data_IF_007260310320
#
_entry.id   IF_007260310320
#
_cell.length_a   1.000
_cell.length_b   1.000
_cell.length_c   1.000
_cell.angle_alpha   90.00
_cell.angle_beta   90.00
_cell.angle_gamma   90.00
#
_symmetry.space_group_name_H-M   'P 1'
#
loop_
_entity.id
_entity.type
_entity.pdbx_description
1 polymer ?
#
# COMPACT_ATOMS: atom_id res chain seq x y z
N UNK A 1 -11.99 -4.02 23.76
CA UNK A 1 -11.31 -3.14 22.81
C UNK A 1 -10.03 -3.80 22.23
N UNK A 2 -9.41 -3.90 20.68
CA UNK A 2 -8.98 -4.25 20.38
C UNK A 2 -7.28 -3.24 20.49
N UNK A 3 -5.99 -3.19 20.85
CA UNK A 3 -5.12 -2.36 21.28
C UNK A 3 -4.64 -2.18 19.76
N UNK A 4 -4.18 -3.12 19.09
CA UNK A 4 -3.44 -2.59 17.81
C UNK A 4 -4.38 -2.87 16.89
N UNK A 5 -4.10 -2.31 15.39
CA UNK A 5 -4.67 -1.94 14.26
C UNK A 5 -3.63 -2.42 12.84
N UNK A 6 -4.07 -2.99 12.09
CA UNK A 6 -3.32 -3.27 10.44
C UNK A 6 -4.25 -3.53 9.72
N UNK A 7 -3.49 -2.26 7.96
CA UNK A 7 -4.45 -2.22 6.83
C UNK A 7 -2.98 -2.64 6.15
N UNK A 8 -3.19 -3.38 5.53
CA UNK A 8 -2.00 -4.00 4.41
C UNK A 8 -2.96 -4.12 2.88
N UNK A 9 -2.58 -3.01 2.04
CA UNK A 9 -3.29 -3.26 0.68
C UNK A 9 -4.48 -3.10 0.49
N UNK A 10 -5.01 -2.43 1.74
CA UNK A 10 -6.71 -1.85 1.30
C UNK A 10 -6.89 -0.50 1.17
N UNK A 11 -5.77 0.37 1.69
CA UNK A 11 -5.92 1.82 1.42
C UNK A 11 -6.21 2.31 0.14
N UNK A 12 -5.17 1.63 -0.67
CA UNK A 12 -5.32 2.11 -2.46
C UNK A 12 -6.66 1.44 -2.92
N UNK A 13 -8.01 1.17 -2.05
CA UNK A 13 -9.45 0.91 -2.39
C UNK A 13 -10.18 1.56 -1.84
N UNK A 14 -9.75 2.06 -0.87
CA UNK A 14 -10.63 3.31 0.00
C UNK A 14 -11.20 4.36 -0.69
N UNK A 15 -10.35 4.80 -1.80
CA UNK A 15 -10.55 6.28 -2.16
C UNK A 15 -10.18 7.86 -1.99
N UNK A 16 -9.70 8.63 -2.26
CA UNK A 16 -9.24 9.45 -1.87
C UNK A 16 -10.54 10.70 -1.06
N UNK A 17 -11.96 10.56 -1.36
CA UNK A 17 -12.94 11.31 -1.18
C UNK A 17 -13.26 10.57 0.72
N UNK A 18 -13.21 9.28 0.45
CA UNK A 18 -13.15 8.64 2.41
C UNK A 18 -11.50 8.55 2.89
N UNK A 19 -10.43 8.91 2.35
CA UNK A 19 -9.58 9.19 3.69
C UNK A 19 -9.58 9.50 4.74
N UNK A 20 -10.28 10.81 4.77
CA UNK A 20 -10.47 11.65 6.25
C UNK A 20 -11.63 10.34 7.07
N UNK A 21 -12.75 9.66 6.52
CA UNK A 21 -13.39 8.71 7.45
C UNK A 21 -12.71 7.68 7.43
N UNK A 22 -11.81 7.19 6.58
CA UNK A 22 -11.23 6.14 7.02
C UNK A 22 -10.00 6.25 8.08
N UNK A 23 -9.34 7.83 8.37
CA UNK A 23 -8.54 7.77 10.01
C UNK A 23 -9.17 8.27 10.72
N UNK A 24 -10.48 8.79 10.50
CA UNK A 24 -11.51 9.29 11.60
C UNK A 24 -11.44 7.58 12.07
N UNK A 25 -12.03 6.56 11.39
CA UNK A 25 -12.76 5.38 12.06
C UNK A 25 -11.28 4.80 13.06
N UNK A 26 -10.01 4.68 12.21
CA UNK A 26 -8.54 4.13 12.80
C UNK A 26 -8.43 4.71 14.35
N UNK A 27 -8.48 6.07 14.30
CA UNK A 27 -8.99 6.73 15.69
C UNK A 27 -9.85 6.64 16.62
N UNK A 28 -10.66 6.21 16.23
CA UNK A 28 -12.26 5.93 16.96
C UNK A 28 -11.98 4.10 17.67
N UNK A 29 -11.24 3.44 16.78
CA UNK A 29 -10.87 2.16 17.04
C UNK A 29 -9.80 1.56 18.07
N UNK A 30 -8.91 2.59 17.57
CA UNK A 30 -7.50 2.27 18.79
C UNK A 30 -7.81 2.81 19.64
N UNK A 31 -7.04 1.83 20.60
CA UNK A 31 -7.01 2.24 22.01
C UNK A 31 -5.74 3.51 22.53
N UNK A 32 -5.84 4.12 23.39
CA UNK A 32 -4.90 5.12 23.73
C UNK A 32 -3.65 5.32 23.74
N UNK A 33 -3.34 3.39 24.49
CA UNK A 33 -1.94 3.61 23.74
C UNK A 33 -1.67 1.55 22.82
N UNK A 34 -2.58 1.90 21.91
CA UNK A 34 -2.52 1.05 20.71
C UNK A 34 -2.37 1.75 19.48
N UNK A 35 -1.46 1.11 18.37
CA UNK A 35 -0.99 1.15 17.19
C UNK A 35 -1.03 1.18 16.08
N UNK A 36 -1.27 2.05 15.32
CA UNK A 36 -1.66 1.42 14.17
C UNK A 36 -0.46 0.93 12.68
N UNK A 37 -0.64 0.36 12.03
CA UNK A 37 0.04 0.68 10.95
C UNK A 37 -0.73 0.06 9.46
N UNK A 38 -0.81 1.54 8.76
CA UNK A 38 -1.30 0.99 7.20
C UNK A 38 0.10 0.82 6.40
N UNK A 39 -0.02 0.14 5.56
CA UNK A 39 0.69 -0.39 4.59
C UNK A 39 0.13 -0.41 3.41
N UNK A 40 1.14 0.59 2.18
CA UNK A 40 0.02 0.50 1.43
C UNK A 40 1.11 1.05 0.34
N UNK A 41 0.63 0.60 -1.23
CA UNK A 41 1.68 1.50 -2.20
C UNK A 41 1.49 3.05 -2.07
N UNK A 42 2.63 3.44 -2.54
CA UNK A 42 1.76 4.97 -2.89
C UNK A 42 3.00 5.62 -3.62
N UNK A 43 3.08 6.60 -4.15
CA UNK A 43 3.83 7.23 -5.01
C UNK A 43 4.80 8.55 -4.15
N UNK A 44 6.19 8.63 -4.90
CA UNK A 44 7.00 9.78 -4.16
C UNK A 44 6.82 10.74 -4.17
N UNK A 45 6.09 11.31 -6.25
CA UNK A 45 5.79 12.45 -6.25
C UNK A 45 4.47 12.81 -5.86
N UNK A 46 4.28 13.88 -6.43
CA UNK A 46 2.90 14.71 -6.32
C UNK A 46 1.65 13.85 -6.49
N UNK A 47 0.38 13.74 -5.90
CA UNK A 47 -1.14 13.34 -6.65
C UNK A 47 -1.39 13.03 -8.34
N UNK A 48 -1.40 12.06 -8.32
CA UNK A 48 -1.79 11.59 -9.92
C UNK A 48 -3.08 10.47 -10.05
N UNK A 49 -3.36 10.61 -11.40
CA UNK A 49 -4.55 9.67 -11.84
C UNK A 49 -3.82 8.20 -11.72
N UNK A 50 -4.92 7.12 -11.36
CA UNK A 50 -4.65 6.09 -12.05
C UNK A 50 -4.58 5.32 -13.38
N UNK A 51 -3.69 4.82 -13.79
CA UNK A 51 -2.87 4.46 -15.30
C UNK A 51 -4.49 3.84 -15.82
N UNK A 52 -5.36 4.51 -16.93
CA UNK A 52 -6.26 3.75 -17.62
C UNK A 52 -6.42 2.29 -17.82
N UNK A 53 -5.58 1.37 -18.25
CA UNK A 53 -4.71 0.36 -18.38
C UNK A 53 -5.10 -0.45 -17.04
N UNK A 54 -4.41 -0.33 -15.95
CA UNK A 54 -4.69 -0.63 -14.59
C UNK A 54 -6.21 -0.63 -13.82
N UNK A 55 -6.34 0.66 -13.86
CA UNK A 55 -8.17 0.85 -13.91
C UNK A 55 -9.31 0.01 -14.90
N UNK A 56 -8.87 0.09 -15.65
CA UNK A 56 -9.80 -1.17 -16.58
C UNK A 56 -9.69 -2.40 -16.36
N UNK A 57 -8.45 -2.83 -15.86
CA UNK A 57 -8.32 -4.36 -16.25
C UNK A 57 -7.96 -5.22 -14.97
N UNK A 58 -7.27 -4.20 -13.87
CA UNK A 58 -6.55 -5.28 -12.92
C UNK A 58 -7.74 -4.34 -11.33
N UNK A 59 -7.56 -3.50 -11.62
CA UNK A 59 -8.18 -2.37 -10.00
C UNK A 59 -8.73 -1.63 -10.63
N UNK A 60 -10.03 -1.75 -10.75
CA UNK A 60 -10.91 -0.79 -11.04
C UNK A 60 -11.05 0.00 -10.19
N UNK A 61 -11.34 1.31 -10.35
CA UNK A 61 -11.68 2.18 -9.26
C UNK A 61 -9.96 2.33 -8.07
N UNK A 62 -8.93 1.64 -8.15
CA UNK A 62 -7.67 1.95 -7.41
C UNK A 62 -7.17 2.99 -7.22
N UNK A 63 -6.46 3.61 -6.34
CA UNK A 63 -5.97 4.95 -6.21
C UNK A 63 -4.37 4.49 -5.13
N UNK A 64 -3.35 4.96 -6.32
CA UNK A 64 -2.02 5.03 -5.49
C UNK A 64 -1.84 6.48 -4.86
N UNK A 65 -2.10 6.73 -3.44
CA UNK A 65 -1.75 7.72 -2.91
C UNK A 65 -0.98 8.35 -2.74
N UNK A 66 -0.53 9.74 -2.91
CA UNK A 66 0.79 10.58 -2.51
C UNK A 66 1.00 10.59 -0.87
N UNK A 67 2.15 10.85 -0.93
CA UNK A 67 2.24 10.66 1.01
C UNK A 67 2.01 11.76 1.60
N UNK A 68 2.15 13.27 0.83
CA UNK A 68 1.47 14.29 1.14
C UNK A 68 -0.18 14.23 1.20
N UNK A 69 -1.01 13.34 0.64
CA UNK A 69 -2.28 13.16 0.90
C UNK A 69 -2.91 12.66 1.95
N UNK A 70 -1.88 11.41 1.95
CA UNK A 70 -2.41 10.38 3.36
C UNK A 70 -1.94 11.56 4.92
N UNK A 71 -0.67 11.89 4.68
CA UNK A 71 -0.18 12.57 5.65
C UNK A 71 -1.09 13.80 6.13
N UNK A 72 -1.71 14.84 5.03
CA UNK A 72 -2.66 15.75 5.77
C UNK A 72 -4.13 15.24 5.93
N UNK A 73 -4.14 13.92 5.67
CA UNK A 73 -5.66 13.71 6.65
C UNK A 73 -5.64 12.93 7.71
N UNK A 74 -3.97 11.95 8.33
CA UNK A 74 -3.99 11.95 9.23
C UNK A 74 -3.76 12.39 10.49
N UNK A 75 -3.10 13.92 9.91
CA UNK A 75 -3.60 15.30 10.90
C UNK A 75 -4.21 15.94 11.78
N UNK A 76 -5.85 15.61 10.56
CA UNK A 76 -7.14 16.18 10.87
C UNK A 76 -7.71 15.17 11.61
N UNK A 77 -6.92 13.93 11.67
CA UNK A 77 -7.77 12.91 12.27
C UNK A 77 -7.81 12.48 13.66
N UNK A 78 -6.58 13.74 14.22
CA UNK A 78 -5.59 13.56 15.55
C UNK A 78 -4.94 12.36 15.76
N UNK A 79 -4.77 11.92 15.02
CA UNK A 79 -3.42 10.65 14.90
C UNK A 79 -2.15 11.27 14.95
N UNK A 80 -1.38 10.84 15.47
CA UNK A 80 0.46 11.39 15.41
C UNK A 80 0.98 10.34 14.37
N UNK A 81 1.43 10.58 13.61
CA UNK A 81 2.50 9.71 12.81
C UNK A 81 3.65 9.85 13.50
N UNK A 82 4.01 8.48 13.83
CA UNK A 82 5.25 8.17 14.43
C UNK A 82 6.61 7.43 13.83
N UNK A 83 5.93 7.31 12.85
CA UNK A 83 6.90 6.53 12.16
C UNK A 83 6.26 5.93 10.51
N UNK A 84 7.38 6.24 9.67
CA UNK A 84 6.99 6.26 8.22
C UNK A 84 8.69 5.74 7.47
N UNK A 85 8.40 4.13 6.85
CA UNK A 85 9.31 3.40 6.28
C UNK A 85 9.08 4.03 5.02
N UNK A 86 9.83 3.96 3.90
CA UNK A 86 9.69 3.84 2.82
C UNK A 86 10.32 2.83 2.04
N UNK A 87 9.53 1.88 1.69
CA UNK A 87 10.00 0.64 0.85
C UNK A 87 10.32 0.62 -0.32
N UNK A 88 11.41 1.21 -0.77
CA UNK A 88 11.21 1.48 -2.30
C UNK A 88 11.50 0.61 -3.63
N UNK A 89 12.60 -0.57 -3.46
CA UNK A 89 12.21 -1.51 -4.37
C UNK A 89 12.01 -3.24 -3.97
N UNK A 90 11.54 -3.24 -2.50
CA UNK A 90 10.99 -4.57 -2.26
C UNK A 90 10.02 -5.03 -3.23
N UNK A 91 9.12 -4.16 -3.13
CA UNK A 91 8.10 -4.95 -3.86
C UNK A 91 8.50 -4.94 -5.44
N UNK A 92 9.38 -4.54 -6.17
CA UNK A 92 9.74 -5.10 -7.26
C UNK A 92 10.40 -6.65 -7.57
N UNK A 93 10.72 -7.02 -6.48
CA UNK A 93 11.63 -8.46 -5.96
C UNK A 93 10.46 -9.20 -5.76
N UNK A 94 9.26 -9.12 -5.02
CA UNK A 94 8.30 -9.52 -5.08
C UNK A 94 7.22 -9.70 -6.32
N UNK A 95 7.48 -8.83 -7.31
CA UNK A 95 6.95 -8.94 -8.46
C UNK A 95 7.32 -9.55 -9.43
N UNK A 96 8.81 -9.33 -9.36
CA UNK A 96 9.29 -10.09 -10.17
C UNK A 96 9.44 -11.91 -9.26
N UNK A 97 9.51 -12.31 -8.24
CA UNK A 97 9.47 -13.30 -8.29
C UNK A 97 7.39 -14.12 -8.36
N UNK A 98 6.87 -13.49 -7.92
CA UNK A 98 5.17 -13.76 -8.68
C UNK A 98 5.43 -14.05 -10.49
N UNK A 99 6.65 -13.16 -10.97
CA UNK A 99 6.49 -13.37 -12.53
C UNK A 99 6.90 -14.66 -12.82
N UNK A 100 8.10 -14.92 -12.13
CA UNK A 100 8.72 -16.55 -12.35
C UNK A 100 8.10 -17.46 -12.25
N UNK A 101 7.29 -17.78 -10.74
CA UNK A 101 6.18 -18.63 -10.24
C UNK A 101 4.91 -18.44 -11.29
N UNK A 102 5.04 -17.49 -12.04
CA UNK A 102 3.63 -17.47 -13.09
C UNK A 102 3.97 -18.16 -14.41
N UNK A 103 4.85 -18.24 -14.55
CA UNK A 103 5.88 -18.94 -16.02
C UNK A 103 6.29 -20.44 -15.66
N UNK A 104 6.49 -20.96 -14.24
CA UNK A 104 6.55 -22.30 -13.93
C UNK A 104 5.17 -22.89 -13.90
N UNK A 105 4.25 -22.12 -13.68
CA UNK A 105 2.87 -22.79 -13.64
C UNK A 105 1.87 -22.34 -14.90
N UNK A 106 2.63 -21.66 -16.38
CA UNK A 106 1.85 -21.01 -17.39
C UNK A 106 0.73 -22.26 -17.94
N UNK A 107 1.07 -23.03 -17.56
CA UNK A 107 0.53 -24.39 -18.50
C UNK A 107 -0.82 -24.76 -17.78
N UNK A 108 -0.94 -24.81 -16.63
CA UNK A 108 -2.23 -24.92 -15.50
C UNK A 108 -2.80 -23.31 -15.57
N UNK A 109 -2.26 -22.50 -15.75
CA UNK A 109 -3.07 -20.99 -15.83
C UNK A 109 -3.76 -21.16 -17.04
N UNK A 110 -3.31 -21.48 -18.40
CA UNK A 110 -3.62 -21.68 -19.62
C UNK A 110 -4.77 -22.89 -19.53
N UNK A 111 -4.89 -23.84 -18.69
CA UNK A 111 -6.51 -24.61 -18.61
C UNK A 111 -7.51 -24.19 -17.47
N UNK A 112 -7.08 -22.88 -17.18
CA UNK A 112 -8.48 -22.27 -15.84
C UNK A 112 -8.71 -21.13 -17.27
N UNK A 113 -7.02 -20.53 -17.71
CA UNK A 113 -7.39 -19.15 -18.45
C UNK A 113 -7.61 -19.29 -19.69
N UNK A 114 -7.46 -18.10 -20.56
CA UNK A 114 -6.82 -18.07 -21.81
C UNK A 114 -5.41 -17.59 -22.19
N UNK A 115 -4.71 -17.57 -23.52
CA UNK A 115 -4.04 -16.78 -24.08
C UNK A 115 -3.67 -15.33 -23.70
N UNK A 116 -5.00 -14.63 -23.92
CA UNK A 116 -4.99 -13.23 -23.25
C UNK A 116 -4.81 -12.87 -21.89
N UNK A 117 -5.72 -13.49 -21.59
CA UNK A 117 -5.58 -13.47 -20.42
C UNK A 117 -3.76 -13.64 -19.24
N UNK A 118 -3.11 -14.49 -20.14
CA UNK A 118 -1.54 -14.87 -19.30
C UNK A 118 -0.35 -13.41 -20.33
N UNK A 119 -0.86 -12.95 -21.30
CA UNK A 119 -0.47 -11.81 -21.68
C UNK A 119 -0.66 -10.56 -21.23
N UNK A 120 -2.06 -10.54 -20.45
CA UNK A 120 -2.21 -9.17 -19.86
C UNK A 120 -1.91 -9.34 -18.38
N UNK A 121 -1.23 -10.60 -18.22
CA UNK A 121 -1.24 -10.85 -16.56
C UNK A 121 0.57 -10.81 -16.14
N UNK A 122 1.34 -10.89 -17.62
CA UNK A 122 2.64 -10.59 -17.86
C UNK A 122 3.30 -9.75 -18.01
N UNK A 123 2.09 -9.08 -18.46
CA UNK A 123 2.14 -7.32 -18.77
C UNK A 123 2.22 -6.58 -17.52
N UNK A 124 1.32 -7.03 -16.49
CA UNK A 124 0.65 -6.09 -15.37
C UNK A 124 1.84 -6.37 -14.46
N UNK A 125 2.68 -7.73 -14.50
CA UNK A 125 3.49 -8.23 -13.60
C UNK A 125 5.08 -7.27 -13.83
N UNK A 126 5.36 -7.04 -15.55
CA UNK A 126 6.13 -6.87 -15.91
C UNK A 126 6.58 -5.34 -15.86
N UNK A 127 5.03 -4.21 -16.17
CA UNK A 127 5.35 -3.45 -16.07
C UNK A 127 5.04 -2.28 -14.41
N UNK A 128 4.22 -2.91 -13.67
CA UNK A 128 4.48 -3.10 -12.52
C UNK A 128 5.66 -3.09 -11.80
N UNK A 129 6.75 -3.97 -11.98
CA UNK A 129 8.11 -4.65 -11.41
C UNK A 129 8.69 -3.02 -11.93
N UNK A 130 8.89 -3.14 -13.39
CA UNK A 130 9.64 -1.71 -13.85
C UNK A 130 9.02 -0.52 -13.26
N UNK A 131 7.52 -0.22 -12.95
CA UNK A 131 7.14 0.99 -12.34
C UNK A 131 8.22 1.04 -10.96
N UNK A 132 8.19 0.14 -9.97
CA UNK A 132 8.78 0.28 -8.49
C UNK A 132 10.51 0.24 -8.73
N UNK A 133 10.90 -0.36 -10.10
CA UNK A 133 12.24 -0.17 -10.30
C UNK A 133 12.76 1.49 -10.68
N UNK A 134 11.84 2.15 -11.89
CA UNK A 134 12.11 2.79 -12.77
C UNK A 134 11.69 3.84 -12.59
N UNK A 135 10.91 4.32 -11.32
CA UNK A 135 9.54 5.48 -11.73
C UNK A 135 9.29 5.47 -9.77
N UNK A 136 8.38 6.49 -9.42
CA UNK A 136 8.02 6.91 -8.27
C UNK A 136 7.34 6.33 -7.09
N UNK A 137 6.59 5.02 -7.48
CA UNK A 137 6.10 3.94 -6.96
C UNK A 137 6.79 3.50 -5.66
N UNK A 138 6.48 3.45 -4.51
CA UNK A 138 7.18 2.51 -3.52
C UNK A 138 5.94 2.03 -2.44
N UNK A 139 6.79 1.53 -1.16
CA UNK A 139 5.51 1.27 -0.27
C UNK A 139 5.62 1.91 0.83
N UNK A 140 4.63 2.61 1.24
CA UNK A 140 4.97 3.26 2.65
C UNK A 140 4.05 2.44 4.06
N UNK A 141 5.18 2.24 5.05
CA UNK A 141 4.48 1.44 5.90
C UNK A 141 4.32 2.54 6.94
N UNK A 142 3.41 3.02 7.32
CA UNK A 142 3.01 4.49 8.33
C UNK A 142 2.52 3.58 9.88
N UNK A 143 2.86 3.81 10.85
CA UNK A 143 3.05 3.86 12.11
C UNK A 143 1.76 4.70 12.64
N UNK A 144 1.02 4.82 13.16
CA UNK A 144 0.64 6.18 13.72
C UNK A 144 -0.37 5.50 15.02
N UNK A 145 -0.52 6.43 16.15
CA UNK A 145 -0.70 6.31 18.10
C UNK A 145 -1.61 7.36 18.11
N UNK A 146 -2.78 7.32 19.30
CA UNK A 146 -3.47 8.59 19.42
C UNK A 146 -2.65 9.35 19.86
N UNK A 147 -1.27 8.87 21.22
CA UNK A 147 -0.61 9.74 21.60
C UNK A 147 1.15 9.38 21.46
N UNK A 148 1.68 10.44 21.43
CA UNK A 148 3.29 10.35 20.70
C UNK A 148 4.06 9.62 21.55
N UNK A 149 3.35 9.29 23.25
CA UNK A 149 4.41 8.65 23.87
C UNK A 149 3.95 7.09 23.80
N UNK A 150 3.60 6.35 23.00
CA UNK A 150 3.14 4.78 22.77
C UNK A 150 4.12 4.28 22.41
N UNK A 151 4.78 4.85 21.46
CA UNK A 151 5.84 4.09 21.06
C UNK A 151 7.08 4.60 21.87
N UNK A 152 8.20 3.58 21.78
CA UNK A 152 9.42 3.88 21.94
C UNK A 152 10.25 5.18 21.40
N UNK A 153 11.43 5.91 22.21
CA UNK A 153 11.79 6.89 21.45
C UNK A 153 12.67 6.76 20.25
N UNK A 154 13.02 5.59 20.46
CA UNK A 154 14.24 4.84 18.98
C UNK A 154 13.34 4.04 18.64
N UNK A 155 13.83 3.93 16.85
CA UNK A 155 13.44 3.11 15.89
C UNK A 155 13.58 0.94 16.86
N UNK A 156 14.83 1.06 17.60
CA UNK A 156 15.42 -0.05 17.86
C UNK A 156 14.49 -1.31 18.20
N UNK A 157 13.17 -0.79 18.72
CA UNK A 157 11.86 -1.90 18.89
C UNK A 157 11.25 -2.39 17.93
N UNK A 158 12.00 -1.72 16.51
CA UNK A 158 11.34 -2.69 15.43
C UNK A 158 12.05 -3.38 14.41
N UNK A 159 13.45 -3.40 15.06
CA UNK A 159 14.79 -4.42 14.83
C UNK A 159 14.88 -5.48 15.58
N UNK A 160 14.34 -5.81 16.78
CA UNK A 160 14.25 -7.03 17.57
C UNK A 160 13.37 -8.16 16.85
#
# INVERSE_FOLDING_TARGET
CIRDRVSVGMFEHVGTAHYQEFFNKVYDLLNDSGVALIHTIGRLNEPGNTDPWIDKYIFPGGYIPALSETVSRVEKSGLSLTDVQVLRFHYAETLKRWRYNFYDNIDKVKEIYDEKFCRMWDFYLSSSQASFEESTLVVFQMQLSKNKKTVPDSRNYMLA
#
